data_IF_613502539313
#
_entry.id   IF_613502539313
#
_cell.length_a   1.000
_cell.length_b   1.000
_cell.length_c   1.000
_cell.angle_alpha   90.00
_cell.angle_beta   90.00
_cell.angle_gamma   90.00
#
_symmetry.space_group_name_H-M   'P 1'
#
loop_
_entity.id
_entity.type
_entity.pdbx_description
1 polymer ?
#
# COMPACT_ATOMS: atom_id res chain seq x y z
N UNK A 1 11.93 -10.13 2.17
CA UNK A 1 12.52 -9.25 1.13
C UNK A 1 13.91 -8.09 0.96
N UNK A 2 14.01 -7.62 1.84
CA UNK A 2 15.18 -6.53 2.42
C UNK A 2 16.07 -7.63 2.42
N UNK A 3 16.13 -8.48 3.28
CA UNK A 3 16.80 -9.43 3.79
C UNK A 3 17.62 -9.70 2.25
N UNK A 4 16.93 -10.46 1.23
CA UNK A 4 17.33 -11.03 0.11
C UNK A 4 18.29 -9.96 -0.62
N UNK A 5 17.71 -8.36 -0.59
CA UNK A 5 18.32 -7.83 -1.00
C UNK A 5 19.97 -6.73 -0.23
N UNK A 6 19.30 -7.00 1.01
CA UNK A 6 20.86 -6.77 1.59
C UNK A 6 20.45 -5.24 1.97
N UNK A 7 19.07 -4.93 2.03
CA UNK A 7 18.37 -3.58 2.54
C UNK A 7 18.47 -3.54 3.91
N UNK A 8 18.22 -2.31 4.52
CA UNK A 8 17.90 -1.78 5.30
C UNK A 8 16.40 -1.24 5.62
N UNK A 9 15.41 -2.36 6.48
CA UNK A 9 14.38 -2.11 5.90
C UNK A 9 13.72 -1.07 7.45
N UNK A 10 12.85 -0.21 7.32
CA UNK A 10 11.67 0.23 8.15
C UNK A 10 10.57 0.22 8.19
N UNK A 11 9.61 -0.37 8.56
CA UNK A 11 8.10 -1.09 8.32
C UNK A 11 7.29 0.16 9.16
N UNK A 12 6.91 1.09 8.35
CA UNK A 12 5.73 2.04 8.92
C UNK A 12 4.17 1.29 8.74
N UNK A 13 4.24 0.46 9.05
CA UNK A 13 2.51 -0.08 9.25
C UNK A 13 1.70 -0.34 10.40
N UNK A 14 0.85 -0.34 10.26
CA UNK A 14 0.10 -0.40 11.49
C UNK A 14 -1.71 -1.29 11.04
N UNK A 15 -1.76 -2.20 11.28
CA UNK A 15 -2.93 -3.27 11.13
C UNK A 15 -4.16 -2.82 10.95
N UNK A 16 -4.48 -3.07 9.64
CA UNK A 16 -5.81 -2.12 9.04
C UNK A 16 -5.92 -0.60 8.91
N UNK A 17 -4.27 -0.20 8.51
CA UNK A 17 -4.33 0.63 7.90
C UNK A 17 -4.47 1.33 6.19
N UNK A 18 -5.27 2.18 5.91
CA UNK A 18 -5.69 2.10 4.61
C UNK A 18 -4.95 3.82 4.27
N UNK A 19 -5.29 4.63 3.16
CA UNK A 19 -4.90 5.93 3.25
C UNK A 19 -5.89 6.88 3.66
N UNK A 20 -7.06 6.11 4.14
CA UNK A 20 -8.32 7.22 5.02
C UNK A 20 -8.60 6.35 6.36
N UNK A 21 -8.47 5.03 6.82
CA UNK A 21 -8.62 4.54 7.54
C UNK A 21 -7.19 4.50 8.75
N UNK A 22 -7.69 4.26 9.68
CA UNK A 22 -6.68 4.27 10.85
C UNK A 22 -5.32 5.74 10.60
N UNK A 23 -5.65 6.89 10.31
CA UNK A 23 -4.71 7.96 9.76
C UNK A 23 -4.69 9.07 11.00
N UNK A 24 -5.93 8.82 11.65
CA UNK A 24 -6.53 9.93 12.25
C UNK A 24 -5.87 10.10 14.20
N UNK A 25 -6.10 10.91 14.82
CA UNK A 25 -5.79 10.23 16.22
C UNK A 25 -6.47 9.09 16.82
N UNK A 26 -5.77 9.29 18.36
CA UNK A 26 -5.95 7.97 18.88
C UNK A 26 -8.00 8.54 19.38
N UNK A 27 -8.50 7.86 19.69
CA UNK A 27 -9.87 7.65 20.19
C UNK A 27 -9.60 7.32 22.06
N UNK A 28 -11.17 8.02 22.49
CA UNK A 28 -10.93 7.22 24.21
C UNK A 28 -10.66 5.88 24.33
N UNK A 29 -10.76 4.65 23.41
CA UNK A 29 -10.11 3.54 23.66
C UNK A 29 -8.85 3.54 22.82
N UNK A 30 -7.77 4.14 22.85
CA UNK A 30 -6.98 4.09 21.72
C UNK A 30 -6.91 3.71 20.44
N UNK A 31 -8.05 3.77 20.02
CA UNK A 31 -8.28 2.96 18.47
C UNK A 31 -7.75 4.47 17.59
N UNK A 32 -6.62 4.54 16.45
CA UNK A 32 -7.08 5.50 15.78
C UNK A 32 -8.79 5.67 14.57
N UNK A 33 -8.72 6.78 14.68
CA UNK A 33 -9.97 7.47 13.84
C UNK A 33 -9.12 7.09 12.35
N UNK A 34 -10.32 7.43 11.30
CA UNK A 34 -10.09 7.84 9.98
C UNK A 34 -9.86 9.48 9.98
N UNK A 35 -9.01 9.70 8.72
CA UNK A 35 -8.53 10.68 8.74
C UNK A 35 -8.23 11.24 7.06
N UNK A 36 -8.88 11.82 6.11
CA UNK A 36 -8.31 12.37 5.14
C UNK A 36 -7.05 13.75 4.97
N UNK A 37 -7.17 13.75 6.60
CA UNK A 37 -6.47 15.19 6.25
C UNK A 37 -4.39 15.10 7.33
N UNK A 38 -4.99 13.64 8.41
CA UNK A 38 -3.91 13.56 8.96
C UNK A 38 -2.65 12.81 8.31
N UNK A 39 -1.07 13.26 8.04
CA UNK A 39 -0.39 13.05 7.31
C UNK A 39 0.63 12.19 8.26
N UNK A 40 0.59 12.47 9.38
CA UNK A 40 1.86 12.08 10.66
C UNK A 40 2.85 10.77 9.96
N UNK A 41 2.37 9.87 9.41
CA UNK A 41 2.73 8.56 9.30
C UNK A 41 3.41 8.33 7.56
N UNK A 42 3.04 9.63 6.65
CA UNK A 42 3.45 9.96 5.37
C UNK A 42 4.89 10.71 5.48
N UNK A 43 4.58 11.68 6.88
CA UNK A 43 5.97 12.78 6.85
C UNK A 43 7.19 11.85 7.89
N UNK A 44 6.61 11.08 8.56
CA UNK A 44 7.43 9.90 8.59
C UNK A 44 8.39 9.06 8.12
N UNK A 45 7.29 8.76 6.62
CA UNK A 45 8.39 8.22 5.40
C UNK A 45 9.25 9.23 4.92
N UNK A 46 9.08 10.21 4.63
CA UNK A 46 9.42 11.35 3.68
C UNK A 46 10.57 11.48 4.71
N UNK A 47 10.41 12.12 5.94
CA UNK A 47 11.55 12.19 7.32
C UNK A 47 12.61 11.10 7.00
N UNK A 48 12.68 9.75 6.78
CA UNK A 48 13.74 9.22 6.54
C UNK A 48 14.50 9.02 5.52
N UNK A 49 14.06 10.09 4.57
CA UNK A 49 14.67 10.06 3.15
C UNK A 49 15.31 8.69 2.68
N UNK A 50 14.43 7.44 2.63
CA UNK A 50 14.84 6.22 1.80
C UNK A 50 14.94 6.26 0.63
N UNK A 51 16.46 5.33 0.04
CA UNK A 51 16.16 5.42 -1.39
C UNK A 51 15.43 4.80 -1.98
N UNK A 52 14.61 3.57 -1.55
CA UNK A 52 13.32 3.54 -2.03
C UNK A 52 11.74 3.02 -0.83
N UNK A 53 10.87 3.56 -1.75
CA UNK A 53 9.75 3.64 -0.51
C UNK A 53 8.46 2.38 -1.29
N UNK A 54 8.22 1.57 -0.79
CA UNK A 54 6.99 0.48 -1.27
C UNK A 54 5.71 1.02 -0.61
N UNK A 55 4.73 1.17 -1.03
CA UNK A 55 3.18 1.72 -0.51
C UNK A 55 2.43 0.31 -0.41
N UNK A 56 1.94 -0.07 0.03
CA UNK A 56 1.06 -1.33 -0.33
C UNK A 56 0.07 -0.75 1.02
N UNK A 57 -1.13 0.00 0.30
CA UNK A 57 -2.25 0.25 1.48
C UNK A 57 -3.26 -0.42 0.01
N UNK A 58 -4.74 -0.02 0.56
CA UNK A 58 -6.21 0.19 0.08
C UNK A 58 -7.27 -0.80 0.46
N UNK A 59 -6.72 -1.54 0.88
CA UNK A 59 -7.99 -3.11 1.12
C UNK A 59 -8.90 -2.68 2.14
N UNK A 60 -8.02 -1.74 3.18
CA UNK A 60 -8.54 -1.62 4.55
C UNK A 60 -9.78 -0.11 4.37
N UNK A 61 -9.53 -0.02 3.20
CA UNK A 61 -10.31 1.85 2.72
C UNK A 61 -12.45 1.24 2.74
N UNK A 62 -12.50 -0.20 1.70
CA UNK A 62 -13.28 -1.15 1.03
C UNK A 62 -14.80 -0.13 2.18
N UNK A 63 -14.48 -0.23 3.37
CA UNK A 63 -15.61 -0.08 3.85
C UNK A 63 -15.90 1.34 3.89
N UNK A 64 -14.98 2.04 4.00
CA UNK A 64 -15.29 3.81 4.00
C UNK A 64 -15.66 4.35 2.49
N UNK A 65 -16.13 3.17 1.46
CA UNK A 65 -15.89 3.99 0.11
C UNK A 65 -17.25 4.51 -0.30
N UNK A 66 -18.72 4.48 0.28
CA UNK A 66 -19.96 4.60 -0.05
C UNK A 66 -19.63 6.20 0.73
N UNK A 67 -19.08 6.21 1.53
CA UNK A 67 -19.44 7.56 2.58
C UNK A 67 -18.17 8.46 2.44
N UNK A 68 -16.96 7.89 1.97
CA UNK A 68 -15.76 8.53 1.95
C UNK A 68 -14.88 8.50 0.43
N UNK A 69 -15.34 7.91 -0.29
CA UNK A 69 -15.00 7.32 -1.66
C UNK A 69 -13.96 8.83 -2.43
N UNK A 70 -14.05 10.03 -2.18
CA UNK A 70 -14.02 10.97 -2.73
C UNK A 70 -12.92 11.47 -1.90
N UNK A 71 -12.83 11.56 -0.47
CA UNK A 71 -11.68 11.47 0.88
C UNK A 71 -10.54 10.33 0.54
N UNK A 72 -11.15 9.31 0.17
CA UNK A 72 -9.80 8.02 -0.55
C UNK A 72 -8.90 8.62 -1.42
N UNK A 73 -9.85 9.01 -2.26
CA UNK A 73 -9.22 9.47 -3.30
C UNK A 73 -8.18 10.85 -3.68
N UNK A 74 -8.76 11.58 -2.92
CA UNK A 74 -7.96 12.83 -2.32
C UNK A 74 -6.52 12.01 -1.85
N UNK A 75 -6.95 11.52 -0.65
CA UNK A 75 -5.37 11.23 0.11
C UNK A 75 -5.03 10.09 -0.46
N UNK A 76 -5.11 9.07 -1.73
CA UNK A 76 -4.31 8.44 -2.65
C UNK A 76 -3.71 9.77 -3.53
N UNK A 77 -4.30 10.16 -3.95
CA UNK A 77 -3.37 11.40 -4.76
C UNK A 77 -2.23 12.14 -4.03
N UNK A 78 -2.67 12.66 -3.15
CA UNK A 78 -1.78 13.85 -1.94
C UNK A 78 -0.74 12.51 -1.47
N UNK A 79 -1.00 11.52 -0.77
CA UNK A 79 0.33 10.83 -0.30
C UNK A 79 1.06 10.54 -1.53
N UNK A 80 0.42 10.14 -2.59
CA UNK A 80 1.51 9.66 -3.76
C UNK A 80 2.00 10.62 -4.84
N UNK A 81 1.34 11.78 -4.32
CA UNK A 81 2.50 13.19 -5.00
C UNK A 81 3.17 13.84 -3.82
N UNK A 82 3.34 13.60 -2.70
CA UNK A 82 4.00 14.26 -1.86
C UNK A 82 5.16 12.86 -1.80
N UNK A 83 5.21 11.70 -2.05
CA UNK A 83 6.18 10.97 -2.03
C UNK A 83 7.12 10.97 -3.25
N UNK A 84 6.06 11.27 -4.44
CA UNK A 84 7.14 11.74 -5.62
C UNK A 84 7.60 13.18 -5.95
N UNK A 85 7.43 13.97 -4.81
CA UNK A 85 8.11 15.47 -4.82
C UNK A 85 8.56 15.63 -3.87
N UNK A 86 8.52 15.15 -2.71
CA UNK A 86 9.56 15.50 -1.54
C UNK A 86 10.67 14.27 -1.67
N UNK A 87 10.73 12.78 -1.82
CA UNK A 87 11.59 12.38 -2.10
C UNK A 87 12.34 12.11 -3.33
N UNK A 88 13.07 13.48 -3.33
CA UNK A 88 13.93 13.16 -4.88
C UNK A 88 15.31 12.29 -4.46
N UNK A 89 15.58 11.60 -5.71
CA UNK A 89 15.85 10.39 -6.22
C UNK A 89 15.69 9.22 -5.65
N UNK A 90 14.56 8.92 -4.83
CA UNK A 90 14.12 7.94 -3.90
C UNK A 90 13.15 6.79 -5.58
N UNK A 91 13.22 6.13 -5.44
CA UNK A 91 12.15 4.76 -6.25
C UNK A 91 11.00 4.61 -5.16
N UNK A 92 9.72 5.49 -5.85
CA UNK A 92 8.75 5.02 -4.96
C UNK A 92 7.89 3.76 -6.46
N UNK A 93 7.85 2.76 -5.17
CA UNK A 93 7.17 2.05 -6.13
C UNK A 93 5.71 1.40 -5.01
N UNK A 94 4.69 1.31 -5.81
CA UNK A 94 3.47 0.90 -5.37
C UNK A 94 2.62 0.01 -5.81
N UNK A 95 1.89 -0.64 -4.91
CA UNK A 95 1.28 -1.65 -4.81
C UNK A 95 -0.04 -1.96 -4.18
N UNK A 96 -1.14 -2.81 -4.22
CA UNK A 96 -2.42 -3.32 -3.80
C UNK A 96 -2.22 -4.55 -3.27
N UNK A 97 -2.36 -4.97 -1.95
CA UNK A 97 -3.08 -5.60 -1.93
C UNK A 97 -4.75 -6.84 -1.92
N UNK A 98 -5.21 -7.54 -2.43
CA UNK A 98 -6.37 -7.68 -2.50
C UNK A 98 -6.56 -9.47 -2.62
N UNK A 99 -7.51 -9.89 -1.38
CA UNK A 99 -7.35 -11.40 -1.33
C UNK A 99 -7.52 -12.65 -2.68
N UNK A 100 -8.24 -11.67 -3.55
CA UNK A 100 -8.88 -12.23 -4.90
C UNK A 100 -8.71 -11.15 -6.41
N UNK A 101 -8.21 -11.58 -7.29
CA UNK A 101 -8.36 -11.04 -8.60
C UNK A 101 -9.27 -10.96 -8.94
N UNK A 102 -10.45 -11.42 -8.35
CA UNK A 102 -11.56 -10.71 -8.95
C UNK A 102 -12.10 -9.84 -8.17
N UNK A 103 -12.10 -8.36 -8.28
CA UNK A 103 -12.47 -7.35 -7.65
C UNK A 103 -14.10 -6.88 -8.01
N UNK A 104 -14.34 -6.63 -6.04
CA UNK A 104 -15.34 -6.47 -6.39
C UNK A 104 -15.53 -4.70 -6.40
N UNK A 105 -16.92 -4.39 -6.99
CA UNK A 105 -16.84 -2.45 -7.81
C UNK A 105 -15.66 -1.41 -6.76
N UNK A 106 -15.92 -1.95 -5.45
CA UNK A 106 -15.21 -0.72 -4.70
C UNK A 106 -13.88 -0.81 -4.84
N UNK A 107 -13.51 -2.44 -4.90
CA UNK A 107 -11.96 -2.48 -4.98
C UNK A 107 -11.48 -2.44 -6.10
N UNK A 108 -11.94 -2.58 -7.16
CA UNK A 108 -11.65 -2.29 -8.71
C UNK A 108 -11.66 -0.80 -8.88
N UNK A 109 -12.53 0.24 -7.84
CA UNK A 109 -12.14 1.82 -8.09
C UNK A 109 -11.08 2.23 -7.34
N UNK A 110 -10.61 1.72 -6.51
CA UNK A 110 -9.46 2.41 -5.36
C UNK A 110 -8.24 1.33 -6.08
N UNK A 111 -8.07 0.42 -6.74
CA UNK A 111 -7.13 -0.38 -7.44
C UNK A 111 -7.14 0.88 -9.20
N UNK A 112 -8.58 1.13 -9.65
CA UNK A 112 -8.27 2.62 -10.62
C UNK A 112 -7.52 3.31 -10.51
N UNK A 113 -7.92 4.13 -9.50
CA UNK A 113 -7.40 5.30 -8.53
C UNK A 113 -5.71 5.56 -8.35
N UNK A 114 -5.36 4.09 -7.51
CA UNK A 114 -3.95 4.17 -7.44
C UNK A 114 -3.32 3.55 -8.64
N UNK A 115 -3.81 2.84 -9.89
CA UNK A 115 -2.73 2.77 -11.13
C UNK A 115 -2.54 4.05 -11.83
N UNK A 116 -3.56 5.15 -12.16
CA UNK A 116 -3.82 6.25 -12.70
C UNK A 116 -3.17 7.05 -11.82
N UNK A 117 -3.05 7.15 -10.75
CA UNK A 117 -2.20 8.04 -9.83
C UNK A 117 -0.95 7.99 -9.76
N UNK A 118 -0.59 6.30 -9.79
CA UNK A 118 0.57 5.97 -10.35
C UNK A 118 0.97 6.45 -11.37
N UNK A 119 0.63 6.38 -12.47
CA UNK A 119 0.63 6.30 -13.83
C UNK A 119 0.88 7.90 -14.34
N UNK A 120 0.12 8.96 -13.47
CA UNK A 120 -0.08 9.96 -13.89
C UNK A 120 1.69 10.44 -13.16
N UNK A 121 2.23 10.52 -12.04
CA UNK A 121 3.09 10.62 -11.30
C UNK A 121 4.95 9.64 -11.76
N UNK A 122 4.49 9.07 -13.04
CA UNK A 122 5.43 8.23 -13.40
C UNK A 122 6.15 7.50 -12.36
N UNK A 123 5.03 6.90 -10.92
CA UNK A 123 5.72 5.72 -10.53
C UNK A 123 5.65 4.50 -10.85
N UNK A 124 6.59 3.88 -9.77
CA UNK A 124 6.60 1.93 -10.18
C UNK A 124 5.28 1.46 -9.68
N UNK A 125 3.76 1.06 -10.57
CA UNK A 125 3.08 0.27 -10.45
C UNK A 125 3.20 -1.67 -10.29
N UNK A 126 2.86 -2.22 -9.18
CA UNK A 126 3.26 -3.83 -9.63
C UNK A 126 2.15 -4.31 -9.17
N UNK A 127 1.32 -4.41 -10.24
CA UNK A 127 0.17 -5.91 -10.64
C UNK A 127 0.63 -6.93 -10.09
N UNK A 128 1.75 -7.36 -10.51
CA UNK A 128 1.96 -9.19 -10.41
C UNK A 128 1.32 -8.74 -8.68
N UNK A 129 1.96 -8.07 -7.82
CA UNK A 129 1.90 -8.76 -6.71
C UNK A 129 0.63 -8.28 -5.86
N UNK A 130 -0.38 -7.60 -6.82
CA UNK A 130 -1.96 -7.70 -6.43
C UNK A 130 -2.32 -9.37 -6.93
N UNK A 131 -2.22 -10.16 -7.61
CA UNK A 131 -2.04 -11.20 -8.35
C UNK A 131 -1.30 -12.76 -8.21
N UNK A 132 -0.70 -12.55 -7.27
CA UNK A 132 0.32 -13.00 -6.39
C UNK A 132 -0.54 -14.25 -5.47
N UNK A 133 -1.39 -14.05 -4.66
CA UNK A 133 -2.47 -14.89 -3.66
C UNK A 133 -3.69 -15.33 -4.77
N UNK A 134 -3.83 -14.22 -5.30
CA UNK A 134 -5.42 -14.76 -6.16
C UNK A 134 -6.43 -15.84 -5.46
N UNK A 135 -6.89 -15.77 -4.48
CA UNK A 135 -7.89 -16.96 -3.60
C UNK A 135 -6.91 -17.41 -3.31
N UNK A 136 -5.82 -18.24 -3.69
CA UNK A 136 -5.60 -19.87 -2.83
C UNK A 136 -5.30 -20.05 -1.74
N UNK A 137 -6.40 -21.11 -1.40
CA UNK A 137 -6.09 -21.43 -0.25
C UNK A 137 -5.03 -21.75 0.81
N UNK A 138 -3.84 -22.59 -0.39
CA UNK A 138 -2.79 -22.74 0.07
C UNK A 138 -1.55 -21.44 0.20
N UNK A 139 -1.77 -20.34 -0.17
CA UNK A 139 -1.31 -19.07 0.40
C UNK A 139 -1.65 -18.23 1.30
N UNK A 140 -3.31 -18.64 2.06
CA UNK A 140 -4.50 -17.39 2.60
C UNK A 140 -4.21 -18.23 4.09
N UNK A 141 -4.56 -17.71 5.09
CA UNK A 141 -4.90 -18.28 6.44
C UNK A 141 -6.26 -18.74 6.36
N UNK A 142 -6.67 -19.27 7.70
CA UNK A 142 -7.92 -19.88 7.80
C UNK A 142 -8.96 -18.50 7.60
N UNK A 143 -8.27 -17.47 7.66
CA UNK A 143 -9.42 -16.36 7.73
C UNK A 143 -9.94 -15.97 5.98
N UNK A 144 -9.44 -17.05 5.11
CA UNK A 144 -9.40 -16.69 4.08
C UNK A 144 -9.43 -14.88 3.28
N UNK A 145 -8.20 -14.66 3.71
CA UNK A 145 -8.01 -13.04 3.11
C UNK A 145 -6.75 -12.67 3.90
N UNK A 146 -6.26 -13.09 4.90
CA UNK A 146 -4.71 -12.96 5.28
C UNK A 146 -3.69 -13.88 4.61
N UNK A 147 -2.18 -13.70 3.98
CA UNK A 147 -1.88 -14.17 3.51
C UNK A 147 -1.05 -15.34 4.08
N UNK A 148 -0.94 -16.48 4.59
CA UNK A 148 0.16 -17.18 5.45
C UNK A 148 1.35 -16.92 4.81
N UNK A 149 2.47 -17.73 5.40
CA UNK A 149 3.66 -17.41 5.64
C UNK A 149 4.37 -17.88 3.89
N UNK A 150 3.55 -18.85 3.03
CA UNK A 150 4.13 -19.34 2.24
C UNK A 150 2.98 -17.97 1.02
N UNK A 151 1.59 -17.25 1.94
CA UNK A 151 1.36 -16.12 0.82
C UNK A 151 2.51 -15.13 0.93
N UNK A 152 2.94 -15.04 1.82
CA UNK A 152 4.12 -14.03 1.99
C UNK A 152 5.15 -13.75 1.33
N UNK A 153 5.50 -15.37 1.19
CA UNK A 153 6.61 -15.84 0.11
C UNK A 153 6.73 -15.22 -1.15
N UNK A 154 5.17 -15.44 -1.59
CA UNK A 154 4.68 -15.73 -2.94
C UNK A 154 4.40 -13.92 -3.64
N UNK A 155 4.08 -13.07 -2.40
CA UNK A 155 4.20 -11.38 -2.87
C UNK A 155 5.44 -11.31 -2.69
N UNK A 156 5.93 -11.53 -1.92
CA UNK A 156 7.93 -11.31 -2.06
C UNK A 156 8.83 -11.62 -3.72
N UNK A 157 7.94 -12.87 -3.54
CA UNK A 157 9.09 -13.32 -5.12
C UNK A 157 8.30 -12.64 -6.43
N UNK A 158 6.89 -11.55 -5.84
CA UNK A 158 6.41 -11.12 -7.36
C UNK A 158 6.62 -9.44 -7.37
N UNK A 159 7.55 -9.31 -6.03
CA UNK A 159 7.83 -7.98 -6.31
C UNK A 159 9.41 -7.70 -6.17
N UNK A 160 9.90 -8.77 -6.33
CA UNK A 160 11.59 -8.66 -5.51
C UNK A 160 12.28 -8.53 -6.89
N UNK A 161 11.83 -8.82 -8.47
CA UNK A 161 11.86 -8.48 -9.74
C UNK A 161 12.21 -7.38 -9.78
N UNK A 162 10.96 -6.14 -9.36
CA UNK A 162 10.96 -4.80 -9.74
C UNK A 162 12.29 -4.02 -8.96
N UNK A 163 12.04 -4.78 -7.61
CA UNK A 163 13.37 -3.96 -6.24
C UNK A 163 14.65 -4.32 -6.88
N UNK A 164 14.90 -5.44 -7.50
CA UNK A 164 16.60 -5.85 -7.94
C UNK A 164 17.30 -4.81 -9.20
N UNK A 165 15.85 -4.12 -9.81
CA UNK A 165 16.46 -3.68 -11.37
C UNK A 165 16.51 -2.47 -10.85
N UNK A 166 16.15 -1.64 -9.85
CA UNK A 166 16.10 -0.28 -9.21
C UNK A 166 17.78 -0.10 -9.20
N UNK A 167 18.07 1.06 -9.63
CA UNK A 167 19.79 1.66 -9.40
C UNK A 167 19.76 2.38 -8.43
N UNK A 168 20.41 1.97 -7.10
CA UNK A 168 20.34 2.57 -5.93
C UNK A 168 22.36 2.41 -5.55
#
# INVERSE_FOLDING_TARGET
MSDTLGWREVALAINGMGYYRRRGPRDGRGELSPSSTDTTLLDAAIRLTPDVVVVCLAANDLQFMDEHGEDIYASIRRDLTRLREELHGAHVVVTAYFPTSDLSPRAARIHEWITTTSSDLGLTYVEQFRLAVNGSPQLLCDDGVHPNDAGHAALADAILPVLRNLRI
#
